data_IF_640569258785
#
_entry.id   IF_640569258785
#
_cell.length_a   1.000
_cell.length_b   1.000
_cell.length_c   1.000
_cell.angle_alpha   90.00
_cell.angle_beta   90.00
_cell.angle_gamma   90.00
#
_symmetry.space_group_name_H-M   'P 1'
#
loop_
_entity.id
_entity.type
_entity.pdbx_description
1 polymer ?
#
# COMPACT_ATOMS: atom_id res chain seq x y z
N UNK A 1 -59.34 48.37 42.27
CA UNK A 1 -60.47 48.89 42.31
C UNK A 1 -60.74 49.68 41.37
N UNK A 2 -61.56 49.93 40.14
CA UNK A 2 -62.68 48.75 39.68
C UNK A 2 -61.68 47.66 39.30
N UNK A 3 -62.21 46.79 38.40
CA UNK A 3 -63.43 45.84 38.14
C UNK A 3 -62.96 44.74 37.30
N UNK A 4 -63.32 44.41 36.66
CA UNK A 4 -63.85 42.51 35.86
C UNK A 4 -64.70 42.69 35.12
N UNK A 5 -64.37 41.09 33.64
CA UNK A 5 -65.42 40.90 33.01
C UNK A 5 -64.72 39.62 31.91
N UNK A 6 -65.04 39.13 30.91
CA UNK A 6 -65.85 38.15 31.90
C UNK A 6 -65.24 37.11 30.95
N UNK A 7 -65.25 35.41 31.14
CA UNK A 7 -65.76 33.87 30.82
C UNK A 7 -65.91 33.78 29.29
N UNK A 8 -64.80 32.56 29.05
CA UNK A 8 -65.77 31.36 29.04
C UNK A 8 -64.85 30.19 28.18
N UNK A 9 -64.37 29.06 29.41
CA UNK A 9 -64.34 27.68 29.59
C UNK A 9 -64.30 26.89 28.03
N UNK A 10 -63.16 26.08 27.68
CA UNK A 10 -63.37 24.94 27.53
C UNK A 10 -62.38 24.25 28.69
N UNK A 11 -62.35 23.14 29.26
CA UNK A 11 -61.33 22.23 29.90
C UNK A 11 -62.34 20.61 29.60
N UNK A 12 -61.30 19.52 29.05
CA UNK A 12 -61.65 18.62 29.46
C UNK A 12 -60.44 17.46 29.48
N UNK A 13 -60.32 16.88 30.54
CA UNK A 13 -59.05 16.01 31.37
C UNK A 13 -59.30 14.62 30.35
N UNK A 14 -58.71 13.96 29.91
CA UNK A 14 -58.43 12.55 30.28
C UNK A 14 -57.09 12.10 30.86
N UNK A 15 -57.41 10.95 31.79
CA UNK A 15 -56.13 10.45 32.61
C UNK A 15 -55.30 8.98 32.37
N UNK A 16 -54.13 9.50 32.18
CA UNK A 16 -53.39 7.79 33.16
C UNK A 16 -53.88 6.88 32.25
N UNK A 17 -52.54 6.14 31.36
CA UNK A 17 -52.30 5.09 32.03
C UNK A 17 -50.69 5.36 31.00
N UNK A 18 -49.30 4.59 31.01
CA UNK A 18 -48.71 4.07 32.77
C UNK A 18 -48.38 2.78 32.26
N UNK A 19 -47.67 2.78 31.17
CA UNK A 19 -46.72 1.76 30.77
C UNK A 19 -45.63 2.12 30.07
N UNK A 20 -44.32 1.11 30.62
CA UNK A 20 -42.68 1.40 29.46
C UNK A 20 -42.20 2.21 28.44
N UNK A 21 -42.44 3.24 29.09
CA UNK A 21 -41.36 3.96 27.90
C UNK A 21 -40.18 2.74 28.02
N UNK A 22 -40.27 1.51 26.94
CA UNK A 22 -38.55 1.13 26.88
C UNK A 22 -37.99 2.02 25.61
N UNK A 23 -37.24 3.01 26.46
CA UNK A 23 -36.41 3.53 25.88
C UNK A 23 -35.67 2.01 25.26
N UNK A 24 -35.40 2.28 23.58
CA UNK A 24 -35.08 1.26 22.65
C UNK A 24 -33.30 1.51 22.84
N UNK A 25 -32.71 1.00 24.13
CA UNK A 25 -31.17 1.25 24.36
C UNK A 25 -30.29 0.31 23.36
N UNK A 26 -31.30 -0.61 22.84
CA UNK A 26 -30.89 -1.57 21.80
C UNK A 26 -30.18 -1.46 20.15
N UNK A 27 -30.09 -0.35 20.48
CA UNK A 27 -29.30 0.79 18.98
C UNK A 27 -28.28 1.61 19.12
N UNK A 28 -27.08 1.53 19.36
CA UNK A 28 -26.59 2.20 18.83
C UNK A 28 -24.89 1.27 19.90
N UNK A 29 -24.69 0.16 19.00
CA UNK A 29 -23.27 -0.10 18.39
C UNK A 29 -22.87 0.54 17.66
N UNK A 30 -21.39 1.38 18.54
CA UNK A 30 -21.36 2.71 17.80
C UNK A 30 -20.92 2.46 16.35
N UNK A 31 -21.32 3.13 15.33
CA UNK A 31 -20.76 2.92 13.70
C UNK A 31 -19.64 3.97 13.75
N UNK A 32 -18.50 3.42 13.39
CA UNK A 32 -17.11 3.73 13.22
C UNK A 32 -17.46 5.01 12.24
N UNK A 33 -16.59 6.26 12.33
CA UNK A 33 -16.84 7.56 11.59
C UNK A 33 -16.27 7.36 10.22
N UNK A 34 -16.16 6.40 9.87
CA UNK A 34 -15.22 6.24 8.31
C UNK A 34 -13.51 6.70 9.16
N UNK A 35 -13.49 7.99 9.34
CA UNK A 35 -11.88 7.44 9.81
C UNK A 35 -11.63 8.50 11.18
N UNK A 36 -10.96 8.08 12.16
CA UNK A 36 -10.50 8.88 13.67
C UNK A 36 -9.50 8.44 13.70
N UNK A 37 -8.93 9.04 14.94
CA UNK A 37 -8.04 8.43 15.72
C UNK A 37 -7.86 8.47 17.09
N UNK A 38 -7.14 7.64 17.29
CA UNK A 38 -6.69 6.86 19.04
C UNK A 38 -6.66 8.29 20.59
N UNK A 39 -6.96 7.99 21.08
CA UNK A 39 -8.50 7.76 21.96
C UNK A 39 -9.49 7.90 21.16
N UNK A 40 -9.96 8.83 20.81
CA UNK A 40 -10.90 9.56 20.60
C UNK A 40 -12.03 8.75 18.92
N UNK A 41 -12.01 7.22 19.12
CA UNK A 41 -12.82 6.75 18.20
C UNK A 41 -13.83 7.21 17.73
N UNK A 42 -14.59 7.96 18.54
CA UNK A 42 -16.51 8.20 18.54
C UNK A 42 -16.02 9.48 17.54
N UNK A 43 -15.19 10.25 17.00
CA UNK A 43 -14.99 11.61 16.39
C UNK A 43 -14.45 11.59 15.05
N UNK A 44 -15.20 11.88 14.24
CA UNK A 44 -14.73 11.88 12.82
C UNK A 44 -13.26 12.69 12.57
N UNK A 45 -12.53 12.16 12.30
CA UNK A 45 -11.18 13.10 11.48
C UNK A 45 -11.05 13.43 10.37
N UNK A 46 -11.12 14.33 9.60
CA UNK A 46 -10.97 15.15 8.94
C UNK A 46 -10.00 14.64 7.89
N UNK A 47 -10.52 14.40 6.52
CA UNK A 47 -9.71 13.63 4.88
C UNK A 47 -8.06 14.19 5.36
N UNK A 48 -8.22 15.59 5.33
CA UNK A 48 -6.88 16.62 5.09
C UNK A 48 -6.06 16.23 6.34
N UNK A 49 -6.60 16.15 8.13
CA UNK A 49 -5.64 15.55 8.80
C UNK A 49 -5.23 14.63 8.90
N UNK A 50 -6.29 13.37 8.13
CA UNK A 50 -5.64 11.70 8.15
C UNK A 50 -4.67 12.03 7.19
N UNK A 51 -4.71 12.07 6.17
CA UNK A 51 -4.18 12.50 5.01
C UNK A 51 -2.27 12.71 5.57
N UNK A 52 -2.13 14.12 6.18
CA UNK A 52 -1.21 14.81 7.26
C UNK A 52 -0.67 14.02 8.09
N UNK A 53 -1.24 13.30 8.51
CA UNK A 53 -0.77 12.96 9.82
C UNK A 53 0.00 11.31 9.19
N UNK A 54 -0.82 10.51 8.31
CA UNK A 54 -0.19 9.26 7.84
C UNK A 54 0.71 9.88 6.72
N UNK A 55 1.06 10.34 6.14
CA UNK A 55 2.24 11.22 5.34
C UNK A 55 3.38 11.76 5.82
N UNK A 56 3.11 12.15 7.30
CA UNK A 56 4.20 13.04 7.94
C UNK A 56 4.72 11.18 9.05
N UNK A 57 3.92 10.07 9.00
CA UNK A 57 4.37 8.53 9.49
C UNK A 57 5.07 8.37 8.50
N UNK A 58 4.73 8.17 7.22
CA UNK A 58 5.11 7.49 6.16
C UNK A 58 6.37 7.69 5.73
N UNK A 59 7.30 8.70 5.84
CA UNK A 59 8.55 9.32 5.54
C UNK A 59 9.76 8.42 6.26
N UNK A 60 9.15 8.44 7.44
CA UNK A 60 10.31 7.67 8.32
C UNK A 60 10.20 6.46 8.34
N UNK A 61 9.20 5.90 8.63
CA UNK A 61 8.76 4.45 8.47
C UNK A 61 9.31 3.88 7.03
N UNK A 62 9.57 4.25 5.53
CA UNK A 62 10.16 4.02 4.68
C UNK A 62 11.66 4.41 4.42
N UNK A 63 11.96 5.59 5.10
CA UNK A 63 13.40 5.58 5.59
C UNK A 63 13.88 4.50 6.95
N UNK A 64 13.14 4.28 7.53
CA UNK A 64 13.42 2.90 8.43
C UNK A 64 13.31 1.70 7.29
N UNK A 65 12.16 1.11 6.66
CA UNK A 65 12.65 -0.25 5.33
C UNK A 65 13.94 -0.12 4.64
N UNK A 66 14.36 1.22 3.90
CA UNK A 66 15.65 1.28 3.69
C UNK A 66 16.71 1.69 4.19
N UNK A 67 17.05 1.85 5.31
CA UNK A 67 17.82 0.98 6.40
C UNK A 67 18.32 -0.47 5.81
N UNK A 68 17.92 -1.20 5.53
CA UNK A 68 17.95 -2.78 5.15
C UNK A 68 18.33 -3.15 3.59
N UNK A 69 19.42 -3.55 2.82
CA UNK A 69 19.36 -3.58 1.91
C UNK A 69 18.52 -4.91 1.30
N UNK A 70 18.07 -4.52 -0.09
CA UNK A 70 16.82 -5.25 -0.35
C UNK A 70 15.16 -5.39 0.35
N UNK A 71 15.08 -4.63 1.38
CA UNK A 71 13.98 -4.53 2.08
C UNK A 71 13.11 -3.94 1.36
N UNK A 72 11.40 -4.13 1.44
CA UNK A 72 10.23 -3.18 1.01
C UNK A 72 9.35 -3.35 1.43
N UNK A 73 8.38 -2.68 1.30
CA UNK A 73 6.54 -2.77 2.38
C UNK A 73 5.88 -2.98 1.08
N UNK A 74 5.16 -4.00 1.53
CA UNK A 74 3.48 -4.17 0.74
C UNK A 74 2.14 -2.93 1.10
N UNK A 75 1.98 -2.40 0.33
CA UNK A 75 0.71 -1.78 0.32
C UNK A 75 -0.16 -1.98 1.99
N UNK A 76 -0.35 -3.11 2.21
CA UNK A 76 -1.17 -3.68 2.92
C UNK A 76 -0.15 -3.38 4.35
N UNK A 77 0.92 -3.90 4.20
CA UNK A 77 1.67 -3.07 5.82
C UNK A 77 2.33 -2.30 5.69
N UNK A 78 2.13 -1.32 4.77
CA UNK A 78 2.51 0.08 5.39
C UNK A 78 1.32 0.74 5.56
N UNK A 79 -0.48 0.27 5.22
CA UNK A 79 -1.34 0.93 5.75
C UNK A 79 -1.76 0.34 7.20
N UNK A 80 -0.92 -0.98 7.43
CA UNK A 80 -1.01 -0.80 9.32
C UNK A 80 -0.16 -0.17 9.85
N UNK A 81 0.87 -0.52 9.52
CA UNK A 81 2.17 0.24 10.25
C UNK A 81 1.94 1.94 9.83
N UNK A 82 1.12 2.69 9.26
CA UNK A 82 0.54 4.03 9.20
C UNK A 82 -0.16 4.33 10.18
N UNK A 83 -1.38 3.21 10.58
CA UNK A 83 -2.21 3.03 11.20
C UNK A 83 -1.86 3.13 12.83
N UNK A 84 -0.76 2.14 13.00
CA UNK A 84 -0.10 2.18 14.41
C UNK A 84 0.71 3.52 14.72
N UNK A 85 1.48 4.11 13.43
CA UNK A 85 2.40 5.20 14.23
C UNK A 85 2.04 6.52 13.82
N UNK A 86 0.67 6.90 13.66
CA UNK A 86 0.09 7.68 13.59
C UNK A 86 -1.70 7.71 14.63
N UNK A 87 -1.67 6.71 15.37
CA UNK A 87 -2.86 6.33 15.59
C UNK A 87 -4.30 6.60 15.06
N UNK A 88 -4.01 6.99 13.74
CA UNK A 88 -5.38 7.32 12.71
C UNK A 88 -5.81 5.87 12.07
N UNK A 89 -6.83 5.97 12.26
CA UNK A 89 -7.56 4.28 11.62
C UNK A 89 -8.60 4.68 10.45
N UNK A 90 -8.87 3.97 9.51
CA UNK A 90 -9.51 4.10 8.83
C UNK A 90 -10.58 3.00 8.05
N UNK A 91 -12.23 3.09 8.49
CA UNK A 91 -12.83 1.71 7.38
C UNK A 91 -12.86 2.00 5.67
N UNK A 92 -12.63 3.30 5.37
CA UNK A 92 -11.56 3.07 3.89
C UNK A 92 -10.78 2.09 3.27
N UNK A 93 -11.22 1.38 2.14
CA UNK A 93 -10.70 0.62 1.28
C UNK A 93 -9.14 1.27 1.17
N UNK A 94 -7.84 0.39 1.19
CA UNK A 94 -7.08 1.14 0.95
C UNK A 94 -6.48 1.86 -0.47
N UNK A 95 -7.21 1.36 -1.48
CA UNK A 95 -6.85 1.86 -2.71
C UNK A 95 -7.92 3.42 -2.73
N UNK A 96 -8.48 3.89 -2.04
CA UNK A 96 -9.29 5.03 -1.71
C UNK A 96 -8.56 6.24 -1.18
N UNK A 97 -7.39 5.98 -0.23
CA UNK A 97 -6.36 7.15 0.39
C UNK A 97 -5.14 6.66 0.23
N UNK A 98 -4.43 5.40 -0.03
CA UNK A 98 -3.09 5.18 0.00
C UNK A 98 -2.40 5.54 -1.45
N UNK A 99 -3.21 5.88 -1.97
CA UNK A 99 -2.61 6.62 -3.37
C UNK A 99 -2.10 8.74 -3.38
N UNK A 100 -3.14 9.05 -2.50
CA UNK A 100 -3.02 10.67 -1.71
C UNK A 100 -1.85 10.32 -0.66
N UNK A 101 -1.58 9.89 0.09
CA UNK A 101 -0.52 9.55 1.46
C UNK A 101 0.66 9.19 0.23
N UNK A 102 0.85 8.28 -0.31
CA UNK A 102 1.82 8.38 -1.90
C UNK A 102 2.41 9.41 -2.47
N UNK A 103 1.11 10.52 -3.03
CA UNK A 103 1.50 11.58 -3.71
C UNK A 103 2.40 12.86 -2.29
N UNK A 104 1.37 12.75 -1.31
CA UNK A 104 2.66 13.03 -0.42
C UNK A 104 3.77 13.08 -0.08
N UNK A 105 4.22 11.56 0.38
CA UNK A 105 5.41 10.98 0.26
C UNK A 105 6.36 11.66 -0.74
N UNK A 106 5.52 11.65 -2.18
CA UNK A 106 6.70 12.41 -3.32
C UNK A 106 6.94 14.06 -3.21
N UNK A 107 6.32 14.52 -2.57
CA UNK A 107 6.01 15.97 -2.17
C UNK A 107 7.23 15.96 -1.40
N UNK A 108 7.03 15.42 -0.21
CA UNK A 108 8.04 15.22 1.27
C UNK A 108 9.00 14.82 0.77
N UNK A 109 9.44 14.02 -0.44
CA UNK A 109 11.09 13.68 -0.93
C UNK A 109 11.56 14.66 -1.68
N UNK A 110 10.62 15.53 -2.65
CA UNK A 110 11.29 16.39 -3.87
C UNK A 110 11.76 17.54 -2.44
N UNK A 111 10.74 18.15 -1.83
CA UNK A 111 11.13 19.03 -0.69
C UNK A 111 12.09 19.00 0.21
N UNK A 112 12.70 17.89 0.02
CA UNK A 112 13.68 17.39 1.25
C UNK A 112 15.14 16.93 0.52
N UNK A 113 14.45 16.70 -0.79
CA UNK A 113 15.97 16.32 -1.84
C UNK A 113 15.96 15.11 -1.37
N UNK A 114 15.30 14.02 -1.19
CA UNK A 114 15.48 12.58 -0.99
C UNK A 114 15.17 11.91 -2.11
N UNK A 115 15.91 10.73 -2.09
CA UNK A 115 15.88 9.48 -3.15
C UNK A 115 13.81 9.19 -2.84
N UNK A 116 13.31 8.32 -4.06
CA UNK A 116 11.99 8.12 -4.52
C UNK A 116 11.31 7.15 -3.35
N UNK A 117 11.48 7.74 -2.43
CA UNK A 117 11.03 6.49 -1.08
C UNK A 117 9.65 5.83 -1.52
N UNK A 118 8.53 6.03 -2.31
CA UNK A 118 7.54 5.39 -3.06
C UNK A 118 7.91 3.98 -3.58
N UNK A 119 9.45 4.35 -4.48
CA UNK A 119 10.00 3.22 -4.89
C UNK A 119 9.95 1.43 -3.87
N UNK A 120 9.86 1.86 -2.35
CA UNK A 120 9.75 0.54 -1.73
C UNK A 120 8.59 -0.01 -1.26
N UNK A 121 7.44 0.31 -2.17
CA UNK A 121 5.74 0.53 -1.67
C UNK A 121 5.34 -0.31 -2.92
N UNK A 122 5.28 -1.82 -2.48
CA UNK A 122 4.80 -2.75 -3.34
C UNK A 122 3.65 -3.50 -3.26
N UNK A 123 3.00 -4.01 -4.05
CA UNK A 123 1.72 -4.99 -4.35
C UNK A 123 2.38 -6.08 -3.76
N UNK A 124 1.33 -6.32 -2.79
CA UNK A 124 1.48 -8.08 -2.21
C UNK A 124 1.00 -9.08 -2.96
N UNK A 125 0.78 -8.87 -4.36
CA UNK A 125 0.15 -10.45 -5.05
C UNK A 125 1.85 -11.04 -6.31
N UNK A 126 2.48 -9.86 -6.57
CA UNK A 126 3.38 -9.70 -7.61
C UNK A 126 4.61 -9.07 -7.28
N UNK A 127 5.18 -8.26 -6.09
CA UNK A 127 5.95 -7.44 -5.89
C UNK A 127 6.07 -6.25 -6.63
N UNK A 128 5.53 -5.82 -7.35
CA UNK A 128 5.72 -4.59 -8.73
C UNK A 128 5.04 -3.72 -7.83
N UNK A 129 5.53 -2.40 -7.72
CA UNK A 129 4.99 -1.18 -7.48
C UNK A 129 3.78 -0.79 -8.67
N UNK A 130 3.01 0.26 -7.29
CA UNK A 130 1.72 0.23 -8.17
C UNK A 130 2.03 1.55 -9.08
N UNK A 131 0.87 2.05 -10.18
CA UNK A 131 0.96 2.90 -11.71
C UNK A 131 1.30 4.09 -10.98
N UNK A 132 0.92 4.78 -9.53
CA UNK A 132 0.99 5.71 -9.24
C UNK A 132 2.55 5.81 -9.28
N UNK A 133 3.65 4.84 -9.33
CA UNK A 133 5.03 4.97 -9.44
C UNK A 133 5.56 6.06 -10.46
N UNK A 134 4.97 6.07 -11.43
CA UNK A 134 5.12 6.99 -12.84
C UNK A 134 4.46 8.38 -12.48
N UNK A 135 4.30 9.06 -11.39
CA UNK A 135 4.27 10.33 -10.74
C UNK A 135 5.54 10.84 -10.61
N UNK A 136 6.25 9.76 -9.84
CA UNK A 136 8.13 10.21 -9.48
C UNK A 136 8.90 10.66 -10.72
N UNK A 137 8.46 9.39 -12.24
CA UNK A 137 8.91 10.15 -12.95
C UNK A 137 8.63 11.35 -14.01
N UNK A 138 7.47 11.48 -13.68
CA UNK A 138 6.79 12.96 -14.36
C UNK A 138 6.71 13.90 -13.49
N UNK A 139 7.29 14.10 -12.54
CA UNK A 139 7.88 15.22 -11.77
C UNK A 139 9.54 15.25 -11.55
N UNK A 140 10.11 14.38 -11.68
CA UNK A 140 11.43 14.53 -12.52
C UNK A 140 11.90 14.98 -13.29
N UNK A 141 10.37 15.42 -14.78
CA UNK A 141 10.34 15.73 -16.13
C UNK A 141 10.92 14.38 -17.35
N UNK A 142 10.79 13.39 -16.66
CA UNK A 142 11.07 12.23 -17.30
C UNK A 142 9.16 11.87 -18.08
N UNK A 143 9.27 10.94 -18.65
CA UNK A 143 7.97 10.58 -19.72
C UNK A 143 8.11 9.11 -18.30
N UNK A 144 6.32 8.83 -18.77
CA UNK A 144 5.96 7.93 -18.53
C UNK A 144 6.00 6.48 -18.74
N UNK A 145 6.41 5.64 -18.06
CA UNK A 145 6.88 3.67 -18.56
C UNK A 145 5.24 3.04 -18.48
N UNK A 146 4.94 2.66 -19.34
CA UNK A 146 3.61 1.48 -19.65
C UNK A 146 4.11 0.26 -19.50
N UNK A 147 5.85 -0.46 -20.16
CA UNK A 147 6.28 -1.27 -19.60
C UNK A 147 5.96 -1.83 -17.83
N UNK A 148 5.41 -3.40 -17.96
CA UNK A 148 5.68 -3.58 -16.49
C UNK A 148 7.36 -3.93 -15.73
N UNK A 149 7.98 -3.91 -16.91
CA UNK A 149 9.14 -4.85 -16.14
C UNK A 149 10.32 -3.55 -16.73
N UNK A 150 10.10 -2.93 -17.89
CA UNK A 150 10.94 -1.37 -17.33
C UNK A 150 10.94 -0.21 -16.54
N UNK A 151 9.30 -0.03 -16.19
CA UNK A 151 9.17 0.24 -15.21
C UNK A 151 9.18 -0.16 -13.24
N UNK A 152 9.17 -1.56 -13.49
CA UNK A 152 10.13 -2.22 -12.37
C UNK A 152 11.84 -1.94 -12.58
N UNK A 153 12.28 -1.96 -13.49
CA UNK A 153 13.56 -1.80 -13.08
C UNK A 153 14.07 -0.47 -13.13
N UNK A 154 13.40 0.77 -13.75
CA UNK A 154 13.67 1.91 -12.43
C UNK A 154 12.89 2.17 -11.69
N UNK A 155 12.20 1.42 -10.91
CA UNK A 155 12.15 1.45 -9.46
C UNK A 155 13.10 0.78 -8.80
N UNK A 156 13.83 -0.39 -9.27
CA UNK A 156 14.88 -1.26 -8.72
C UNK A 156 16.08 -0.38 -8.81
N UNK A 157 16.39 0.60 -9.29
CA UNK A 157 17.60 2.00 -9.08
C UNK A 157 16.98 3.24 -8.08
N UNK A 158 15.51 3.08 -8.26
CA UNK A 158 15.50 4.22 -7.13
C UNK A 158 15.15 3.11 -5.61
N UNK A 159 14.94 2.30 -5.54
CA UNK A 159 15.17 1.33 -4.42
C UNK A 159 16.28 1.29 -4.05
N UNK A 160 17.40 0.75 -4.93
CA UNK A 160 18.82 1.28 -5.28
C UNK A 160 19.11 2.56 -4.23
N UNK A 161 19.10 3.55 -4.63
CA UNK A 161 19.29 4.97 -4.11
C UNK A 161 18.72 5.13 -2.88
N UNK A 162 17.60 4.78 -2.30
CA UNK A 162 17.22 4.53 -1.14
C UNK A 162 18.00 4.05 0.00
N UNK A 163 18.37 3.13 -0.10
CA UNK A 163 19.56 1.97 0.34
C UNK A 163 20.64 2.80 0.82
N UNK A 164 21.14 3.46 -0.30
CA UNK A 164 22.30 3.94 -0.44
C UNK A 164 22.07 5.50 0.10
N UNK A 165 20.97 5.84 0.95
CA UNK A 165 20.83 6.70 1.77
C UNK A 165 20.85 6.56 3.68
N UNK A 166 20.11 5.37 3.20
CA UNK A 166 19.97 4.83 4.16
C UNK A 166 20.47 3.65 5.27
N UNK A 167 20.95 2.77 4.13
CA UNK A 167 21.67 1.24 4.85
C UNK A 167 22.54 1.75 5.00
N UNK A 168 23.10 1.62 6.46
CA UNK A 168 24.60 1.64 6.95
C UNK A 168 25.29 0.50 6.55
N UNK A 169 24.65 -0.60 5.64
CA UNK A 169 26.14 -1.51 5.33
C UNK A 169 25.83 -2.25 4.38
N UNK A 170 25.31 -1.51 3.08
CA UNK A 170 25.01 -1.17 1.89
C UNK A 170 26.66 -2.21 1.14
N UNK A 171 26.27 -3.83 0.99
CA UNK A 171 27.30 -4.19 -0.05
C UNK A 171 27.67 -3.24 -1.37
N UNK A 172 29.19 -3.67 -1.19
CA UNK A 172 30.04 -2.99 -1.96
C UNK A 172 29.55 -3.39 -3.73
N UNK A 173 29.53 -4.65 -4.01
CA UNK A 173 28.29 -4.95 -5.26
C UNK A 173 26.85 -4.61 -5.09
N UNK A 174 26.18 -4.16 -4.41
CA UNK A 174 24.93 -3.66 -4.43
C UNK A 174 24.26 -3.04 -5.46
N UNK A 175 23.47 -3.50 -6.17
CA UNK A 175 23.00 -3.51 -7.58
C UNK A 175 21.30 -3.11 -7.45
N UNK A 176 21.03 -2.67 -8.47
CA UNK A 176 19.43 -2.26 -8.91
C UNK A 176 19.06 -3.43 -8.62
N UNK A 177 17.96 -4.48 -7.86
CA UNK A 177 16.97 -5.72 -7.79
C UNK A 177 15.07 -5.59 -7.82
N UNK A 178 14.90 -6.48 -9.00
CA UNK A 178 13.75 -6.80 -8.54
C UNK A 178 13.09 -7.24 -7.66
N UNK A 179 11.98 -6.85 -7.16
CA UNK A 179 11.52 -7.72 -5.76
C UNK A 179 11.82 -9.22 -5.77
N UNK A 180 11.57 -9.65 -5.03
CA UNK A 180 11.42 -11.95 -4.68
C UNK A 180 10.24 -12.12 -5.60
N UNK A 181 9.23 -11.77 -5.46
CA UNK A 181 8.04 -11.72 -6.26
C UNK A 181 8.23 -11.79 -7.88
N UNK A 182 8.38 -10.88 -8.23
CA UNK A 182 8.40 -10.46 -9.31
C UNK A 182 9.34 -10.94 -10.17
N UNK A 183 10.90 -11.34 -9.64
CA UNK A 183 11.58 -11.71 -9.97
C UNK A 183 11.59 -13.08 -10.24
N UNK A 184 10.88 -14.01 -9.37
CA UNK A 184 10.28 -15.05 -9.43
C UNK A 184 9.37 -15.75 -10.35
N UNK A 185 8.42 -14.54 -10.38
CA UNK A 185 7.54 -14.21 -11.57
C UNK A 185 8.19 -14.36 -13.02
N UNK A 186 8.98 -13.71 -13.38
CA UNK A 186 9.85 -13.49 -14.38
C UNK A 186 10.63 -14.55 -15.12
N UNK A 187 11.70 -15.50 -14.01
CA UNK A 187 12.28 -16.53 -14.22
C UNK A 187 11.22 -17.80 -14.67
N UNK A 188 10.09 -18.05 -13.99
CA UNK A 188 8.65 -19.14 -14.90
C UNK A 188 8.24 -18.89 -15.93
N UNK A 189 8.48 -17.44 -16.34
CA UNK A 189 7.98 -17.10 -17.83
C UNK A 189 9.20 -17.11 -18.53
N UNK A 190 10.51 -17.44 -18.63
CA UNK A 190 11.70 -17.12 -19.43
C UNK A 190 11.68 -18.73 -19.76
N UNK A 191 11.27 -19.37 -21.18
CA UNK A 191 11.22 -20.56 -21.31
C UNK A 191 12.75 -21.27 -21.11
N UNK A 192 12.87 -22.57 -20.38
CA UNK A 192 13.97 -23.35 -20.48
C UNK A 192 14.60 -23.32 -21.60
N UNK A 193 15.93 -23.08 -22.09
CA UNK A 193 17.02 -22.88 -23.04
C UNK A 193 16.18 -24.79 -23.41
N UNK A 194 16.00 -24.83 -24.67
CA UNK A 194 15.55 -26.80 -25.29
C UNK A 194 16.86 -27.20 -25.25
N UNK A 195 17.02 -28.34 -23.89
CA UNK A 195 18.26 -29.20 -24.10
C UNK A 195 18.24 -29.50 -24.83
N UNK A 196 19.12 -28.77 -25.55
CA UNK A 196 19.97 -29.90 -26.89
C UNK A 196 20.37 -31.25 -26.72
N UNK A 197 19.69 -31.99 -27.22
CA UNK A 197 20.05 -33.53 -27.45
C UNK A 197 21.45 -33.61 -27.34
N UNK A 198 22.42 -34.17 -26.84
CA UNK A 198 23.85 -34.49 -27.62
C UNK A 198 23.78 -35.61 -28.70
N UNK A 199 24.76 -35.45 -29.82
CA UNK A 199 24.89 -36.00 -30.60
C UNK A 199 26.13 -36.90 -30.37
N UNK A 200 26.06 -38.33 -31.71
CA UNK A 200 27.29 -39.36 -31.67
C UNK A 200 28.28 -38.34 -32.12
N UNK A 201 29.62 -38.52 -31.87
CA UNK A 201 30.70 -37.55 -32.49
C UNK A 201 31.33 -38.46 -33.13
N UNK A 202 30.68 -39.71 -33.68
CA UNK A 202 31.11 -40.33 -34.95
C UNK A 202 30.60 -40.37 -36.09
N UNK A 203 29.03 -40.80 -35.99
CA UNK A 203 27.91 -40.25 -36.86
C UNK A 203 26.87 -39.37 -36.96
N UNK A 204 27.48 -38.06 -36.29
CA UNK A 204 26.15 -37.02 -35.97
C UNK A 204 25.08 -37.04 -35.41
N UNK A 205 24.11 -38.58 -35.51
CA UNK A 205 23.40 -38.83 -34.85
C UNK A 205 22.86 -38.07 -32.88
N UNK A 206 21.33 -38.39 -33.09
CA UNK A 206 21.20 -37.49 -32.22
C UNK A 206 20.54 -38.82 -31.24
N UNK A 207 21.89 -38.61 -29.63
CA UNK A 207 21.66 -39.98 -29.00
C UNK A 207 20.33 -40.23 -28.14
N UNK A 208 20.11 -41.09 -28.12
CA UNK A 208 18.93 -41.62 -26.92
C UNK A 208 19.66 -41.16 -25.89
N UNK A 209 18.14 -41.41 -24.63
CA UNK A 209 18.29 -40.92 -23.58
C UNK A 209 19.46 -42.18 -22.64
N UNK A 210 19.50 -43.33 -23.28
CA UNK A 210 21.13 -43.77 -22.61
C UNK A 210 22.04 -43.09 -22.70
N UNK A 211 22.33 -42.16 -23.73
CA UNK A 211 23.43 -41.70 -24.50
C UNK A 211 24.65 -42.32 -24.85
N UNK A 212 24.07 -43.86 -25.20
CA UNK A 212 25.10 -44.67 -26.17
C UNK A 212 24.17 -44.45 -27.51
N UNK A 213 25.31 -44.77 -28.89
CA UNK A 213 24.52 -44.97 -30.18
C UNK A 213 24.57 -46.06 -30.70
N UNK A 214 23.62 -46.17 -31.17
CA UNK A 214 22.77 -47.76 -31.49
C UNK A 214 23.79 -48.20 -32.58
N UNK A 215 24.35 -47.35 -33.36
CA UNK A 215 24.95 -47.41 -34.77
C UNK A 215 26.62 -47.83 -35.12
N UNK A 216 27.06 -46.82 -33.36
CA UNK A 216 28.64 -46.81 -33.43
C UNK A 216 29.04 -47.71 -32.07
N UNK A 217 27.91 -47.87 -31.08
CA UNK A 217 28.62 -48.66 -29.65
C UNK A 217 28.66 -47.27 -28.31
#
# INVERSE_FOLDING_TARGET
MPRVDAILTNRQHVRIRGGSSIIDESRNMTELPGTWREPHRAVHLPRSEALQAWTASAVPLLEMVASEYGNYITYKNLARALSEASGVHTTQQLNYWMGDVLAGVISACEERALPALSSLVVHTGDGMVGSGFNEVLRRAGSETIDDPYDLEMVAAAERLNCYRVYCRELPADAAAQLTREYSARVQRRTPALPKVRPVCPGCGLQLPATGVCDDCG
#
